data_IF_926842246344
#
_entry.id   IF_926842246344
#
_cell.length_a   1.000
_cell.length_b   1.000
_cell.length_c   1.000
_cell.angle_alpha   90.00
_cell.angle_beta   90.00
_cell.angle_gamma   90.00
#
_symmetry.space_group_name_H-M   'P 1'
#
loop_
_entity.id
_entity.type
_entity.pdbx_description
1 polymer ?
#
# COMPACT_ATOMS: atom_id res chain seq x y z
N UNK A 1 0.64 -25.17 32.32
CA UNK A 1 0.41 -24.22 31.14
C UNK A 1 -1.10 -24.22 30.69
N UNK A 2 -2.75 -24.52 31.42
CA UNK A 2 -4.14 -24.64 30.92
C UNK A 2 -4.33 -23.80 31.04
N UNK A 3 -4.27 -22.83 30.85
CA UNK A 3 -4.94 -21.39 30.33
C UNK A 3 -4.90 -20.62 29.49
N UNK A 4 -5.11 -20.97 28.21
CA UNK A 4 -5.20 -20.37 27.19
C UNK A 4 -6.18 -21.39 25.96
N UNK A 5 -7.36 -20.83 26.35
CA UNK A 5 -8.99 -21.66 25.29
C UNK A 5 -8.77 -21.31 24.27
N UNK A 6 -8.44 -22.55 23.74
CA UNK A 6 -8.13 -21.91 21.97
C UNK A 6 -9.57 -22.13 21.27
N UNK A 7 -10.22 -22.46 21.82
CA UNK A 7 -12.11 -21.96 21.08
C UNK A 7 -11.79 -20.66 20.52
N UNK A 8 -12.03 -19.45 21.45
CA UNK A 8 -12.46 -18.37 21.16
C UNK A 8 -11.23 -17.38 20.03
N UNK A 9 -10.32 -17.88 19.24
CA UNK A 9 -9.37 -17.53 19.15
C UNK A 9 -9.60 -17.66 16.99
N UNK A 10 -10.37 -16.75 16.80
CA UNK A 10 -10.70 -16.96 14.84
C UNK A 10 -9.12 -17.19 14.47
N UNK A 11 -9.10 -18.29 13.66
CA UNK A 11 -8.11 -18.46 12.86
C UNK A 11 -8.40 -17.57 11.51
N UNK A 12 -7.17 -17.37 11.03
CA UNK A 12 -7.44 -16.81 9.90
C UNK A 12 -7.61 -18.22 8.42
N UNK A 13 -8.91 -17.79 7.76
CA UNK A 13 -9.04 -18.85 7.17
C UNK A 13 -8.58 -18.97 5.68
N UNK A 14 -8.92 -19.74 5.10
CA UNK A 14 -8.59 -20.22 3.40
C UNK A 14 -7.89 -19.14 2.66
N UNK A 15 -6.82 -19.04 2.29
CA UNK A 15 -5.95 -18.08 1.81
C UNK A 15 -6.01 -18.37 -0.17
N UNK A 16 -7.61 -17.90 -0.58
CA UNK A 16 -7.69 -18.48 -1.99
C UNK A 16 -5.94 -18.32 -3.26
N UNK A 17 -5.82 -19.76 -3.82
CA UNK A 17 -4.99 -19.86 -4.45
C UNK A 17 -5.50 -19.51 -6.22
N UNK A 18 -4.49 -18.40 -6.61
CA UNK A 18 -4.78 -18.34 -7.95
C UNK A 18 -4.53 -16.95 -7.73
N UNK A 19 -3.99 -16.09 -9.62
CA UNK A 19 -4.24 -14.87 -9.45
C UNK A 19 -5.86 -14.04 -9.51
N UNK A 20 -5.39 -12.91 -9.00
CA UNK A 20 -6.75 -12.05 -8.41
C UNK A 20 -7.14 -11.57 -9.56
N UNK A 21 -8.71 -11.33 -9.43
CA UNK A 21 -9.74 -11.03 -10.70
C UNK A 21 -9.38 -9.05 -10.96
N UNK A 22 -9.85 -8.67 -11.76
CA UNK A 22 -9.96 -7.46 -12.21
C UNK A 22 -10.95 -7.17 -11.30
N UNK A 23 -10.83 -5.92 -10.85
CA UNK A 23 -11.97 -5.41 -10.27
C UNK A 23 -12.58 -3.84 -10.69
N UNK A 24 -13.65 -3.85 -11.07
CA UNK A 24 -14.49 -2.69 -11.61
C UNK A 24 -14.54 -1.73 -10.69
N UNK A 25 -13.94 -0.41 -10.90
CA UNK A 25 -14.08 0.60 -9.71
C UNK A 25 -15.80 1.08 -9.91
N UNK A 26 -16.05 1.17 -8.41
CA UNK A 26 -17.71 1.13 -8.22
C UNK A 26 -17.34 2.80 -7.86
N UNK A 27 -18.20 3.56 -8.75
CA UNK A 27 -18.14 5.22 -8.56
C UNK A 27 -19.28 5.62 -7.94
N UNK A 28 -19.26 6.16 -6.66
CA UNK A 28 -20.54 6.78 -6.40
C UNK A 28 -20.50 8.20 -5.99
N UNK A 29 -21.75 8.19 -6.97
CA UNK A 29 -21.40 10.37 -6.88
C UNK A 29 -21.46 11.44 -5.95
N UNK A 30 -22.18 10.34 -4.26
CA UNK A 30 -22.30 10.93 -3.12
C UNK A 30 -21.33 10.44 -2.34
N UNK A 31 -20.57 9.73 -2.57
CA UNK A 31 -18.91 9.42 -2.16
C UNK A 31 -18.14 10.05 -2.46
N UNK A 32 -18.29 10.64 -3.71
CA UNK A 32 -16.99 11.12 -5.18
C UNK A 32 -16.22 12.05 -4.13
N UNK A 33 -16.81 12.69 -3.51
CA UNK A 33 -15.82 14.50 -2.76
C UNK A 33 -14.92 13.64 -1.39
N UNK A 34 -15.79 12.89 -0.76
CA UNK A 34 -14.79 11.62 0.23
C UNK A 34 -13.73 11.03 -0.15
N UNK A 35 -13.89 10.54 -1.48
CA UNK A 35 -12.91 9.05 -1.91
C UNK A 35 -11.85 10.06 -2.59
N UNK A 36 -12.20 11.62 -3.32
CA UNK A 36 -10.67 12.45 -4.03
C UNK A 36 -10.45 12.62 -2.60
N UNK A 37 -10.84 13.16 -1.72
CA UNK A 37 -9.84 13.93 -0.12
C UNK A 37 -9.03 12.60 0.13
N UNK A 38 -9.97 11.27 0.36
CA UNK A 38 -9.33 10.16 0.82
C UNK A 38 -8.26 9.95 0.26
N UNK A 39 -7.97 9.59 -1.24
CA UNK A 39 -7.21 9.47 -2.07
C UNK A 39 -5.74 10.61 -2.38
N UNK A 40 -6.21 12.06 -2.05
CA UNK A 40 -5.14 12.97 -1.95
C UNK A 40 -4.31 12.88 -0.36
N UNK A 41 -5.52 12.64 0.97
CA UNK A 41 -4.52 12.06 1.79
C UNK A 41 -3.64 10.99 2.01
N UNK A 42 -3.93 9.87 1.74
CA UNK A 42 -3.54 8.44 1.34
C UNK A 42 -2.24 8.15 0.44
N UNK A 43 -2.46 9.11 -0.93
CA UNK A 43 -1.26 9.21 -1.77
C UNK A 43 -0.46 10.54 -1.29
N UNK A 44 -0.69 11.56 -0.33
CA UNK A 44 0.47 12.70 0.21
C UNK A 44 1.09 11.53 1.12
N UNK A 45 0.11 10.76 1.99
CA UNK A 45 1.25 10.01 2.56
C UNK A 45 2.29 8.96 2.23
N UNK A 46 1.41 8.35 0.82
CA UNK A 46 2.70 7.34 0.84
C UNK A 46 3.75 7.76 -0.40
N UNK A 47 3.47 8.95 -0.59
CA UNK A 47 4.63 9.97 -1.58
C UNK A 47 5.80 10.52 -0.03
N UNK A 48 5.19 10.86 0.78
CA UNK A 48 6.05 10.92 2.23
C UNK A 48 6.85 9.74 2.81
N UNK A 49 6.17 8.66 2.61
CA UNK A 49 6.60 7.31 3.26
C UNK A 49 7.60 7.13 2.26
N UNK A 50 7.43 6.88 1.21
CA UNK A 50 8.33 6.38 -0.30
C UNK A 50 9.70 7.31 -0.34
N UNK A 51 9.69 8.54 -0.21
CA UNK A 51 10.86 9.47 -0.14
C UNK A 51 11.46 9.42 1.04
N UNK A 52 11.09 9.38 1.99
CA UNK A 52 11.89 9.18 3.72
C UNK A 52 12.48 7.67 3.17
N UNK A 53 12.08 6.60 2.85
CA UNK A 53 12.35 5.53 2.66
C UNK A 53 13.83 5.66 1.63
N UNK A 54 13.57 6.54 0.45
CA UNK A 54 14.44 6.13 -0.43
C UNK A 54 15.61 7.11 0.05
N UNK A 55 15.32 8.56 0.81
CA UNK A 55 16.67 9.03 1.65
C UNK A 55 16.97 8.49 2.40
N UNK A 56 16.47 7.26 3.19
CA UNK A 56 17.15 6.36 4.28
C UNK A 56 18.53 5.52 3.19
N UNK A 57 17.43 5.11 1.86
CA UNK A 57 18.34 4.28 1.09
C UNK A 57 19.60 4.68 0.30
N UNK A 58 19.74 5.96 0.27
CA UNK A 58 20.44 7.34 -0.10
C UNK A 58 21.80 7.10 0.66
N UNK A 59 21.19 7.25 2.29
CA UNK A 59 22.39 7.25 3.24
C UNK A 59 23.10 6.30 3.15
N UNK A 60 22.52 4.83 3.18
CA UNK A 60 23.09 3.73 3.02
C UNK A 60 24.21 3.57 1.83
N UNK A 61 23.75 3.30 0.87
CA UNK A 61 24.42 3.31 -0.17
C UNK A 61 25.18 4.13 -1.04
N UNK A 62 24.93 5.08 0.09
CA UNK A 62 25.69 6.39 -0.68
C UNK A 62 25.78 6.93 -1.86
N UNK A 63 24.69 7.02 -2.53
CA UNK A 63 24.04 6.99 -4.43
C UNK A 63 22.53 7.68 -3.63
N UNK A 64 22.42 9.08 -4.94
CA UNK A 64 21.06 9.93 -5.14
C UNK A 64 20.35 8.73 -5.63
N UNK A 65 19.20 9.05 -5.13
CA UNK A 65 17.82 8.82 -5.96
C UNK A 65 17.37 9.54 -7.37
N UNK A 66 16.33 9.66 -7.93
CA UNK A 66 15.39 10.62 -8.65
C UNK A 66 14.25 10.26 -7.84
N UNK A 67 13.93 11.78 -7.19
CA UNK A 67 12.61 11.39 -6.17
C UNK A 67 11.21 11.98 -7.37
N UNK A 68 11.32 12.12 -8.57
CA UNK A 68 10.71 12.38 -9.88
C UNK A 68 10.21 10.82 -10.22
N UNK A 69 11.14 9.93 -9.95
CA UNK A 69 10.94 8.38 -10.29
C UNK A 69 10.44 7.87 -9.29
N UNK A 70 10.71 7.79 -7.72
CA UNK A 70 10.55 7.31 -6.50
C UNK A 70 8.81 7.98 -6.18
N UNK A 71 8.51 8.90 -6.79
CA UNK A 71 7.08 9.34 -6.59
C UNK A 71 6.29 8.52 -8.12
N UNK A 72 6.59 8.67 -9.12
CA UNK A 72 5.53 7.94 -10.50
C UNK A 72 5.82 6.61 -10.24
N UNK A 73 6.64 5.95 -9.72
CA UNK A 73 6.52 4.28 -9.58
C UNK A 73 5.64 3.59 -8.51
N UNK A 74 5.47 4.33 -7.79
CA UNK A 74 4.64 3.57 -6.53
C UNK A 74 2.86 4.31 -6.78
N UNK A 75 2.46 5.56 -7.57
CA UNK A 75 2.00 6.27 -8.45
C UNK A 75 0.98 4.96 -9.07
N UNK A 76 1.98 4.41 -10.01
CA UNK A 76 1.70 3.44 -11.36
C UNK A 76 1.44 1.98 -10.92
N UNK A 77 2.01 1.92 -9.66
CA UNK A 77 1.89 0.57 -8.82
C UNK A 77 0.30 0.77 -8.37
N UNK A 78 -0.17 1.65 -7.52
CA UNK A 78 -1.31 2.00 -6.80
C UNK A 78 -2.11 1.71 -7.83
N UNK A 79 -2.47 2.57 -9.29
CA UNK A 79 -3.31 2.62 -10.11
C UNK A 79 -3.48 1.02 -10.88
N UNK A 80 -2.39 0.18 -10.75
CA UNK A 80 -3.08 -1.03 -11.59
C UNK A 80 -3.27 -2.02 -10.41
N UNK A 81 -2.45 -1.91 -9.19
CA UNK A 81 -3.05 -2.91 -7.87
C UNK A 81 -4.75 -2.73 -7.51
N UNK A 82 -5.17 -1.42 -7.65
CA UNK A 82 -6.31 -0.82 -7.16
C UNK A 82 -7.43 -1.61 -8.10
N UNK A 83 -7.04 -1.91 -9.70
CA UNK A 83 -7.59 -2.48 -10.42
C UNK A 83 -7.74 -4.15 -10.20
N UNK A 84 -6.88 -4.78 -9.48
CA UNK A 84 -7.07 -6.06 -8.84
C UNK A 84 -7.49 -6.24 -7.09
N UNK A 85 -8.25 -5.35 -6.77
CA UNK A 85 -8.50 -4.91 -5.61
C UNK A 85 -7.62 -5.04 -4.64
N UNK A 86 -6.46 -4.85 -4.38
CA UNK A 86 -5.28 -4.34 -3.58
C UNK A 86 -5.38 -3.13 -2.83
N UNK A 87 -5.08 -3.84 -1.85
CA UNK A 87 -4.79 -1.92 -0.72
C UNK A 87 -4.00 -1.37 -1.03
N UNK A 88 -3.53 0.13 -1.04
CA UNK A 88 -3.03 1.43 -1.48
C UNK A 88 -1.57 0.88 -0.80
N UNK A 89 -0.50 0.85 -1.13
CA UNK A 89 0.51 0.81 -0.84
C UNK A 89 1.41 1.84 -0.96
N UNK A 90 2.64 1.98 0.10
CA UNK A 90 4.04 3.03 -0.02
C UNK A 90 5.23 2.12 -0.17
N UNK A 91 6.63 2.89 0.08
CA UNK A 91 7.74 2.62 0.10
C UNK A 91 7.78 1.72 1.93
N UNK A 92 8.85 0.44 1.50
CA UNK A 92 8.64 -0.40 2.61
C UNK A 92 9.95 -0.49 3.64
N UNK A 93 9.89 0.68 4.29
CA UNK A 93 11.09 0.97 5.09
C UNK A 93 11.97 -0.32 6.08
N UNK A 94 11.31 -1.06 6.48
CA UNK A 94 11.61 -2.24 6.78
C UNK A 94 11.92 -3.76 6.08
N UNK A 95 11.54 -3.01 4.42
CA UNK A 95 12.46 -4.04 3.32
C UNK A 95 14.15 -3.36 3.15
N UNK A 96 14.17 -2.11 3.47
CA UNK A 96 14.67 -1.10 2.70
C UNK A 96 16.25 -1.13 3.38
N UNK A 97 16.31 -1.41 4.82
CA UNK A 97 17.23 -0.61 5.72
C UNK A 97 18.00 -2.53 6.18
#
# INVERSE_FOLDING_TARGET
VILFDTEDIRRIGEIPAGLPSLVAPYIDTEMFVEMVIDALVLGTLGCIDTLLTAVIGDSVTRKEHDSDKELRGPGLANMISGLFGALPGAGATMGTV
#
